data_IF_366626896500
#
_entry.id   IF_366626896500
#
_cell.length_a   1.000
_cell.length_b   1.000
_cell.length_c   1.000
_cell.angle_alpha   90.00
_cell.angle_beta   90.00
_cell.angle_gamma   90.00
#
_symmetry.space_group_name_H-M   'P 1'
#
loop_
_entity.id
_entity.type
_entity.pdbx_description
1 polymer ?
#
# COMPACT_ATOMS: atom_id res chain seq x y z
N UNK A 1 23.65 24.69 -11.59
CA UNK A 1 23.99 23.95 -10.34
C UNK A 1 23.25 25.12 -9.39
N UNK A 2 22.27 24.57 -8.48
CA UNK A 2 21.78 25.47 -7.82
C UNK A 2 22.21 25.46 -6.22
N UNK A 3 23.27 26.47 -5.59
CA UNK A 3 23.69 26.68 -4.70
C UNK A 3 22.90 25.71 -3.50
N UNK A 4 23.79 24.86 -2.52
CA UNK A 4 22.11 24.22 -1.63
C UNK A 4 22.88 25.14 -0.42
N UNK A 5 21.81 25.92 0.55
CA UNK A 5 21.94 26.50 1.45
C UNK A 5 23.03 25.26 3.09
N UNK A 6 23.64 25.87 3.39
CA UNK A 6 24.91 24.47 3.90
C UNK A 6 24.06 24.16 5.11
N UNK A 7 22.70 24.70 5.57
CA UNK A 7 21.97 23.84 6.84
C UNK A 7 20.96 23.28 6.63
N UNK A 8 20.01 22.99 5.24
CA UNK A 8 19.06 22.52 4.27
C UNK A 8 19.08 21.14 4.25
N UNK A 9 18.20 20.05 4.83
CA UNK A 9 18.64 18.77 4.35
C UNK A 9 18.15 18.64 3.12
N UNK A 10 19.30 17.79 2.27
CA UNK A 10 18.65 17.07 0.90
C UNK A 10 18.84 15.33 1.20
N UNK A 11 17.75 14.84 -0.23
CA UNK A 11 17.78 13.78 -0.23
C UNK A 11 18.76 13.25 -1.33
N UNK A 12 19.28 12.16 -1.45
CA UNK A 12 20.19 11.47 -1.86
C UNK A 12 19.85 9.66 -2.35
N UNK A 13 20.17 9.33 -3.15
CA UNK A 13 20.21 7.53 -3.27
C UNK A 13 21.16 7.13 -2.21
N UNK A 14 20.45 5.94 -1.69
CA UNK A 14 21.51 4.96 -0.61
C UNK A 14 22.71 4.55 -1.26
N UNK A 15 23.50 4.80 -0.14
CA UNK A 15 24.81 4.25 -0.34
C UNK A 15 25.38 2.89 0.57
N UNK A 16 25.97 2.07 -0.07
CA UNK A 16 26.32 0.81 1.10
C UNK A 16 26.99 0.86 2.77
N UNK A 17 27.79 2.57 2.76
CA UNK A 17 28.17 3.27 3.79
C UNK A 17 26.88 2.77 4.78
N UNK A 18 25.89 4.04 4.37
CA UNK A 18 24.36 4.76 5.30
C UNK A 18 23.62 3.18 5.82
N UNK A 19 23.85 2.03 5.88
CA UNK A 19 23.25 0.73 6.45
C UNK A 19 22.95 0.89 8.03
N UNK A 20 24.29 1.07 8.39
CA UNK A 20 24.30 1.40 9.65
C UNK A 20 23.75 2.04 10.62
N UNK A 21 23.24 3.35 9.82
CA UNK A 21 22.84 4.60 10.39
C UNK A 21 21.06 4.28 9.75
N UNK A 22 20.92 3.82 8.58
CA UNK A 22 19.36 3.71 8.31
C UNK A 22 19.21 2.41 9.73
N UNK A 23 19.93 1.35 9.69
CA UNK A 23 19.16 0.43 11.13
C UNK A 23 19.59 1.34 12.41
N UNK A 24 20.41 1.80 13.00
CA UNK A 24 19.84 2.75 13.83
C UNK A 24 18.78 3.85 14.14
N UNK A 25 18.66 4.54 13.13
CA UNK A 25 17.54 4.58 12.30
C UNK A 25 15.92 4.43 13.29
N UNK A 26 15.81 2.90 12.69
CA UNK A 26 14.61 2.75 12.67
C UNK A 26 14.55 2.02 14.06
N UNK A 27 15.66 1.22 15.03
CA UNK A 27 15.71 1.20 16.42
C UNK A 27 15.18 2.55 17.45
N UNK A 28 15.70 4.07 16.69
CA UNK A 28 15.11 5.08 17.45
C UNK A 28 14.13 5.83 17.07
N UNK A 29 13.02 4.87 16.32
CA UNK A 29 11.71 5.37 15.50
C UNK A 29 10.81 4.08 16.28
N UNK A 30 11.23 3.31 15.93
CA UNK A 30 10.19 1.92 16.65
C UNK A 30 10.52 0.81 17.31
N UNK A 31 12.01 1.01 18.23
CA UNK A 31 12.50 0.37 19.12
C UNK A 31 12.78 -0.86 18.30
N UNK A 32 12.25 -2.15 18.54
CA UNK A 32 12.43 -3.60 18.25
C UNK A 32 10.83 -4.18 17.60
N UNK A 33 10.04 -2.98 17.41
CA UNK A 33 8.82 -3.52 16.89
C UNK A 33 8.13 -3.03 15.68
N UNK A 34 8.92 -3.05 14.94
CA UNK A 34 8.93 -2.62 13.48
C UNK A 34 8.87 -4.44 12.83
N UNK A 35 7.60 -4.33 11.61
CA UNK A 35 7.67 -5.46 10.81
C UNK A 35 8.03 -5.97 10.24
N UNK A 36 9.04 -5.57 9.46
CA UNK A 36 10.22 -6.11 8.64
C UNK A 36 11.48 -5.93 9.47
N UNK A 37 11.84 -7.43 9.87
CA UNK A 37 13.59 -7.70 10.79
C UNK A 37 14.76 -6.92 9.82
N UNK A 38 14.44 -7.10 8.26
CA UNK A 38 15.77 -6.19 7.78
C UNK A 38 16.15 -5.51 7.77
N UNK A 39 15.49 -4.24 8.07
CA UNK A 39 15.77 -3.41 8.70
C UNK A 39 16.72 -2.73 9.70
N UNK A 40 16.87 -3.88 10.98
CA UNK A 40 17.66 -3.98 11.72
C UNK A 40 19.23 -4.38 11.96
N UNK A 41 19.17 -5.36 10.76
CA UNK A 41 20.37 -5.35 9.70
C UNK A 41 20.95 -5.33 9.10
N UNK A 42 21.82 -4.22 9.07
CA UNK A 42 22.73 -4.16 8.01
C UNK A 42 23.29 -4.66 6.55
N UNK A 43 23.64 -5.70 6.90
CA UNK A 43 23.69 -6.74 5.89
C UNK A 43 22.15 -6.82 4.90
N UNK A 44 21.55 -6.61 5.21
CA UNK A 44 20.14 -7.02 4.77
C UNK A 44 19.90 -6.01 4.34
N UNK A 45 19.99 -4.34 4.59
CA UNK A 45 19.49 -3.50 4.18
C UNK A 45 20.54 -3.20 2.75
N UNK A 46 21.89 -3.69 3.13
CA UNK A 46 22.57 -3.98 2.34
C UNK A 46 22.43 -4.56 0.94
N UNK A 47 21.85 -6.16 0.99
CA UNK A 47 22.02 -7.24 0.33
C UNK A 47 20.88 -6.74 -0.68
N UNK A 48 19.22 -5.91 -0.12
CA UNK A 48 18.20 -6.03 -0.69
C UNK A 48 18.98 -5.09 -1.50
N UNK A 49 19.23 -3.91 -1.36
CA UNK A 49 19.74 -2.81 -2.29
C UNK A 49 20.47 -3.20 -3.36
N UNK A 50 21.77 -4.46 -3.15
CA UNK A 50 22.62 -4.36 -3.91
C UNK A 50 21.33 -5.32 -5.36
N UNK A 51 20.83 -6.08 -4.42
CA UNK A 51 19.59 -7.24 -5.59
C UNK A 51 18.95 -6.46 -6.23
N UNK A 52 19.09 -4.79 -5.96
CA UNK A 52 17.36 -4.06 -6.38
C UNK A 52 16.07 -4.09 -6.17
N UNK A 53 15.95 -5.31 -4.81
CA UNK A 53 14.32 -5.15 -4.28
C UNK A 53 14.22 -3.88 -3.56
N UNK A 54 14.91 -3.29 -3.24
CA UNK A 54 14.80 -1.99 -2.91
C UNK A 54 16.01 -0.66 -3.40
N UNK A 55 15.27 0.20 -3.43
CA UNK A 55 15.82 1.48 -4.23
C UNK A 55 15.62 2.41 -3.34
N UNK A 56 16.66 2.18 -2.05
CA UNK A 56 16.68 3.41 -1.15
C UNK A 56 17.05 4.78 -1.11
N UNK A 57 16.90 5.79 -0.83
CA UNK A 57 16.74 6.74 -0.78
C UNK A 57 16.86 7.67 0.99
N UNK A 58 17.84 8.65 1.14
CA UNK A 58 18.45 8.66 2.80
C UNK A 58 18.30 10.62 2.62
N UNK A 59 18.05 11.17 3.74
CA UNK A 59 18.03 12.38 4.18
C UNK A 59 18.93 12.70 4.63
N UNK A 60 20.14 13.87 4.50
CA UNK A 60 20.63 13.97 5.19
C UNK A 60 20.75 15.63 5.52
N UNK A 61 21.72 16.01 6.35
CA UNK A 61 22.09 17.81 7.05
C UNK A 61 23.09 17.28 7.60
N UNK A 62 24.42 18.32 7.08
CA UNK A 62 25.84 18.28 7.87
C UNK A 62 26.52 16.90 8.23
N UNK A 63 26.35 15.99 7.73
CA UNK A 63 26.82 14.85 7.44
C UNK A 63 25.83 13.64 8.47
N UNK A 64 24.91 14.00 9.31
CA UNK A 64 23.75 13.09 10.11
C UNK A 64 22.65 12.89 9.43
N UNK A 65 22.17 11.31 8.44
CA UNK A 65 21.38 11.02 8.55
C UNK A 65 20.08 11.41 9.51
N UNK A 66 18.98 11.87 8.87
CA UNK A 66 17.57 12.33 8.84
C UNK A 66 16.60 11.52 8.78
N UNK A 67 16.67 10.60 8.00
CA UNK A 67 15.46 10.15 7.22
C UNK A 67 16.10 8.57 6.05
N UNK A 68 15.01 7.77 6.58
CA UNK A 68 15.76 6.74 5.07
C UNK A 68 13.57 6.33 4.62
N UNK A 69 13.61 5.98 3.37
CA UNK A 69 12.75 5.27 2.56
C UNK A 69 12.74 4.93 1.40
N UNK A 70 12.54 3.99 0.76
CA UNK A 70 12.77 3.03 -0.12
C UNK A 70 11.33 2.82 -1.28
N UNK A 71 11.84 2.28 -2.29
CA UNK A 71 10.92 1.78 -3.33
C UNK A 71 11.13 0.24 -3.22
N UNK A 72 10.05 -0.03 -2.94
CA UNK A 72 10.38 -1.52 -2.82
C UNK A 72 9.69 -2.09 -3.81
N UNK A 73 10.52 -2.88 -4.82
CA UNK A 73 10.13 -3.92 -6.19
C UNK A 73 9.67 -5.26 -5.91
N UNK A 74 8.51 -5.77 -6.22
CA UNK A 74 8.53 -6.73 -6.62
C UNK A 74 8.62 -7.63 -7.97
N UNK A 75 9.26 -8.61 -8.09
CA UNK A 75 9.22 -9.02 -9.47
C UNK A 75 8.14 -9.48 -10.14
N UNK A 76 6.94 -10.03 -9.13
CA UNK A 76 5.70 -10.71 -9.48
C UNK A 76 4.68 -9.53 -10.06
N UNK A 77 4.88 -8.29 -9.99
CA UNK A 77 4.34 -6.58 -9.83
C UNK A 77 5.69 -6.00 -11.04
N UNK A 78 5.55 -6.31 -12.22
CA UNK A 78 7.06 -5.28 -12.82
C UNK A 78 5.46 -4.27 -13.47
N UNK A 79 6.65 -3.40 -13.01
CA UNK A 79 6.13 -1.54 -13.06
C UNK A 79 5.69 -1.15 -12.30
N UNK A 80 5.73 -1.64 -10.92
CA UNK A 80 4.85 -1.17 -9.70
C UNK A 80 6.03 -1.20 -8.90
N UNK A 81 5.70 0.10 -7.84
CA UNK A 81 6.96 0.14 -6.63
C UNK A 81 5.95 0.48 -5.06
N UNK A 82 6.26 0.11 -4.26
CA UNK A 82 5.75 0.33 -3.09
C UNK A 82 6.97 1.43 -2.23
N UNK A 83 6.25 2.78 -1.99
CA UNK A 83 6.94 3.36 -1.20
C UNK A 83 6.77 3.28 0.02
N UNK A 84 8.21 2.79 0.85
CA UNK A 84 7.78 2.37 2.09
C UNK A 84 8.80 2.28 3.20
N UNK A 85 9.15 2.04 4.13
CA UNK A 85 10.17 1.80 5.16
C UNK A 85 10.45 3.14 5.13
N UNK A 86 9.63 4.06 5.68
CA UNK A 86 9.93 5.97 5.69
C UNK A 86 9.89 5.94 7.00
N UNK A 87 10.87 6.45 7.86
CA UNK A 87 11.64 6.83 8.92
C UNK A 87 12.08 7.87 8.66
N UNK A 88 11.60 8.68 9.74
CA UNK A 88 12.49 10.27 10.29
C UNK A 88 12.87 10.13 11.72
N UNK A 89 13.93 10.30 11.83
CA UNK A 89 14.31 10.63 13.26
C UNK A 89 13.76 11.89 13.88
N UNK A 90 13.22 11.60 15.20
CA UNK A 90 12.79 12.29 16.10
C UNK A 90 12.57 13.68 16.03
N UNK A 91 14.35 14.01 16.46
CA UNK A 91 14.67 15.62 16.28
C UNK A 91 14.49 15.97 14.62
N UNK A 92 13.94 15.69 13.45
CA UNK A 92 13.72 15.79 12.59
C UNK A 92 12.60 16.13 12.24
N UNK A 93 11.46 15.59 12.86
CA UNK A 93 9.90 15.60 12.63
C UNK A 93 9.27 16.93 12.43
N UNK A 94 8.51 16.83 11.58
CA UNK A 94 7.91 18.33 11.20
C UNK A 94 8.64 19.05 10.84
N UNK A 95 9.55 18.61 9.73
CA UNK A 95 10.69 19.72 8.89
C UNK A 95 10.69 19.02 7.40
N UNK A 96 9.65 18.21 7.24
CA UNK A 96 8.91 17.89 5.83
C UNK A 96 10.12 17.14 5.07
N UNK A 97 10.90 15.82 5.62
CA UNK A 97 11.66 15.25 5.69
C UNK A 97 11.03 13.88 4.85
N UNK A 98 10.10 13.40 5.52
CA UNK A 98 9.52 12.51 4.74
C UNK A 98 8.66 12.95 3.51
N UNK A 99 8.56 14.16 3.18
CA UNK A 99 7.98 14.22 1.71
C UNK A 99 8.74 15.01 0.71
N UNK A 100 10.25 15.18 1.19
CA UNK A 100 11.88 15.45 0.61
C UNK A 100 12.24 14.03 0.15
N UNK A 101 11.78 13.18 1.02
CA UNK A 101 12.34 11.93 0.43
C UNK A 101 11.36 11.22 -0.43
N UNK A 102 10.08 11.50 -0.36
CA UNK A 102 8.61 11.18 -0.86
C UNK A 102 8.88 11.50 -2.53
N UNK A 103 9.40 12.36 -2.88
CA UNK A 103 9.72 13.33 -3.74
C UNK A 103 10.81 12.97 -4.69
N UNK A 104 11.95 12.78 -4.23
CA UNK A 104 13.40 12.15 -4.57
C UNK A 104 12.63 10.86 -5.17
N UNK A 105 12.04 9.57 -4.33
CA UNK A 105 11.80 8.44 -4.86
C UNK A 105 10.74 8.50 -5.93
N UNK A 106 9.96 9.19 -6.18
CA UNK A 106 8.83 9.59 -7.36
C UNK A 106 9.49 9.74 -8.49
N UNK A 107 10.86 10.70 -8.39
CA UNK A 107 11.69 11.37 -9.68
C UNK A 107 12.30 9.57 -9.90
N UNK A 108 13.09 9.34 -9.00
CA UNK A 108 13.59 7.98 -9.06
C UNK A 108 12.82 6.98 -9.73
N UNK A 109 11.70 6.73 -9.15
CA UNK A 109 10.49 5.50 -10.05
C UNK A 109 10.20 6.00 -11.44
N UNK A 110 9.79 7.83 -11.83
CA UNK A 110 9.73 7.41 -12.94
C UNK A 110 11.33 7.55 -14.08
N UNK A 111 12.14 7.63 -13.56
CA UNK A 111 13.47 7.11 -14.04
C UNK A 111 13.67 5.69 -14.52
N UNK A 112 13.10 4.87 -13.68
CA UNK A 112 12.80 3.47 -13.55
C UNK A 112 11.53 3.16 -14.54
N UNK A 113 11.75 4.26 -14.96
CA UNK A 113 10.08 3.76 -15.75
C UNK A 113 8.95 2.94 -14.68
N UNK A 114 8.32 2.79 -13.44
CA UNK A 114 7.67 2.61 -12.39
C UNK A 114 6.58 3.17 -13.27
N UNK A 115 5.30 2.29 -13.54
CA UNK A 115 4.05 3.04 -14.42
C UNK A 115 3.50 3.19 -13.12
N UNK A 116 3.31 2.48 -11.92
CA UNK A 116 2.95 2.79 -10.60
C UNK A 116 3.26 3.04 -9.25
N UNK A 117 3.07 4.05 -8.50
CA UNK A 117 3.52 3.81 -7.13
C UNK A 117 2.77 3.23 -6.21
N UNK A 118 2.64 2.35 -4.75
CA UNK A 118 1.61 2.45 -4.31
C UNK A 118 2.48 2.92 -2.87
N UNK A 119 0.99 3.03 -1.03
CA UNK A 119 2.06 3.53 -0.48
C UNK A 119 0.99 2.91 0.93
N UNK A 120 1.23 2.52 1.92
CA UNK A 120 0.68 2.04 2.93
C UNK A 120 0.94 2.78 4.03
N UNK A 121 -0.41 3.29 4.17
CA UNK A 121 -0.58 4.46 5.26
C UNK A 121 -1.43 3.75 6.29
N UNK A 122 -0.71 3.90 7.79
CA UNK A 122 -1.14 3.60 8.91
C UNK A 122 -2.23 4.36 9.45
N UNK A 123 -3.28 3.98 10.07
CA UNK A 123 -4.36 4.53 10.92
C UNK A 123 -4.01 4.97 12.22
N UNK A 124 -3.07 4.22 12.83
CA UNK A 124 -3.01 4.70 14.15
C UNK A 124 -2.40 5.98 14.72
N UNK A 125 -1.75 6.84 13.07
CA UNK A 125 -1.44 8.39 13.03
C UNK A 125 -1.47 8.89 11.93
N UNK A 126 -1.87 10.14 11.74
CA UNK A 126 -2.10 11.05 10.29
C UNK A 126 -0.98 10.83 9.64
N UNK A 127 0.32 11.30 10.20
CA UNK A 127 1.67 11.59 9.24
C UNK A 127 1.56 10.86 8.03
N UNK A 128 1.45 9.71 8.14
CA UNK A 128 1.63 8.84 6.57
C UNK A 128 0.35 9.02 5.63
N UNK A 129 -0.60 9.39 6.06
CA UNK A 129 -1.30 9.50 5.35
C UNK A 129 -1.55 11.51 4.89
N UNK A 130 -0.77 12.25 5.30
CA UNK A 130 -0.22 13.74 5.20
C UNK A 130 0.79 13.32 4.12
N UNK A 131 1.75 12.45 4.53
CA UNK A 131 2.36 12.58 3.26
C UNK A 131 1.96 12.11 1.94
N UNK A 132 1.20 11.08 1.99
CA UNK A 132 1.00 10.39 1.30
C UNK A 132 -0.23 11.76 0.13
N UNK A 133 -1.28 12.19 0.89
CA UNK A 133 -1.56 13.35 -0.13
C UNK A 133 -1.06 14.78 -0.18
N UNK A 134 0.45 14.82 0.36
CA UNK A 134 1.09 15.80 -0.23
C UNK A 134 1.75 15.48 -1.42
N UNK A 135 2.00 14.21 -1.29
CA UNK A 135 2.52 13.78 -2.93
C UNK A 135 1.58 12.75 -3.82
N UNK A 136 0.32 13.27 -3.71
CA UNK A 136 -0.74 13.43 -4.76
C UNK A 136 -1.45 12.06 -4.82
N UNK A 137 -1.10 10.65 -3.92
CA UNK A 137 -1.44 9.30 -3.66
C UNK A 137 -3.23 9.62 -3.42
N UNK A 138 -3.75 8.36 -4.07
CA UNK A 138 -5.24 8.41 -3.89
C UNK A 138 -5.58 7.17 -3.76
N UNK A 139 -6.11 7.30 -2.37
CA UNK A 139 -6.49 6.42 -1.19
C UNK A 139 -7.48 5.37 -2.01
N UNK A 140 -7.55 3.85 -2.59
CA UNK A 140 -8.36 3.04 -3.52
C UNK A 140 -8.74 2.04 -2.68
N UNK A 141 -7.96 1.52 -1.74
CA UNK A 141 -8.25 0.43 -0.21
C UNK A 141 -8.12 1.04 0.94
N UNK A 142 -8.81 -0.13 1.93
CA UNK A 142 -8.78 0.22 2.97
C UNK A 142 -8.33 -1.87 3.45
N UNK A 143 -7.13 -1.62 3.80
CA UNK A 143 -6.71 -3.17 4.63
C UNK A 143 -6.91 -2.95 6.32
N UNK A 144 -8.29 -3.31 6.50
CA UNK A 144 -7.93 -3.66 8.06
C UNK A 144 -7.78 -4.83 8.88
N UNK A 145 -7.08 -4.81 10.17
CA UNK A 145 -6.26 -5.59 10.88
C UNK A 145 -5.19 -6.04 9.82
N UNK A 146 -4.40 -5.21 9.19
CA UNK A 146 -3.64 -5.60 8.14
C UNK A 146 -2.14 -6.50 8.77
N UNK A 147 -1.85 -5.64 9.47
CA UNK A 147 -0.24 -5.93 10.24
C UNK A 147 -0.29 -5.90 12.05
N UNK A 148 0.42 -6.43 12.09
CA UNK A 148 0.51 -6.21 13.93
C UNK A 148 1.16 -4.51 13.90
N UNK A 149 1.25 -4.34 15.05
CA UNK A 149 1.33 -3.17 15.61
C UNK A 149 2.81 -2.66 15.52
N UNK A 150 3.10 -1.83 14.87
CA UNK A 150 4.84 -1.62 14.52
C UNK A 150 5.07 -0.74 15.87
N UNK A 151 4.62 -0.58 16.67
CA UNK A 151 4.63 0.17 18.10
C UNK A 151 4.09 -0.62 19.05
N UNK A 152 4.06 -1.89 19.26
CA UNK A 152 4.01 -2.81 19.90
C UNK A 152 2.89 -2.96 20.84
N UNK A 153 1.88 -2.32 20.60
CA UNK A 153 0.78 -2.19 20.52
C UNK A 153 -0.09 -3.88 20.37
N UNK A 154 -1.15 -4.45 21.31
CA UNK A 154 -1.64 -5.79 20.97
C UNK A 154 -2.79 -5.63 19.51
N UNK A 155 -3.38 -4.47 19.45
CA UNK A 155 -3.93 -4.36 18.27
C UNK A 155 -3.56 -4.27 17.27
N UNK A 156 -4.05 -4.78 15.58
CA UNK A 156 -3.15 -4.97 14.72
C UNK A 156 -3.08 -3.53 13.92
N UNK A 157 -2.73 -2.99 13.22
CA UNK A 157 -2.26 -2.05 12.61
C UNK A 157 -3.82 -1.99 11.57
N UNK A 158 -4.42 -1.16 11.07
CA UNK A 158 -5.23 -1.27 9.77
C UNK A 158 -4.57 0.02 8.81
N UNK A 159 -4.98 -0.27 7.71
CA UNK A 159 -3.84 0.80 6.59
C UNK A 159 -4.58 1.10 5.56
N UNK A 160 -4.34 2.36 5.37
CA UNK A 160 -4.79 2.89 4.03
C UNK A 160 -4.19 2.85 2.95
N UNK A 161 -4.30 2.02 1.69
CA UNK A 161 -3.49 1.86 0.88
C UNK A 161 -3.98 2.86 -0.31
N UNK A 162 -2.84 3.45 -0.92
CA UNK A 162 -2.92 4.99 -2.17
C UNK A 162 -2.39 3.95 -3.04
N UNK A 163 -2.65 4.84 -4.01
CA UNK A 163 -2.16 4.73 -5.46
C UNK A 163 -2.01 5.87 -6.29
N UNK A 164 -0.58 6.14 -6.55
CA UNK A 164 -0.11 7.27 -7.33
C UNK A 164 0.43 6.90 -8.94
N UNK A 165 -0.52 6.61 -9.92
CA UNK A 165 0.07 6.54 -11.61
C UNK A 165 0.99 7.48 -11.70
N UNK A 166 2.28 7.10 -12.47
CA UNK A 166 2.91 7.53 -13.37
C UNK A 166 3.28 7.47 -14.44
N UNK A 167 2.29 6.25 -15.20
CA UNK A 167 1.42 6.56 -16.51
C UNK A 167 0.06 5.85 -16.41
N UNK A 168 -0.44 6.07 -17.60
CA UNK A 168 -1.73 5.66 -17.39
C UNK A 168 -2.24 4.39 -16.82
N UNK A 169 -3.14 4.61 -15.78
CA UNK A 169 -3.83 3.29 -15.52
C UNK A 169 -5.28 3.27 -15.40
N UNK A 170 -6.42 3.42 -16.37
CA UNK A 170 -7.43 3.91 -16.14
C UNK A 170 -8.39 2.50 -14.90
N UNK A 171 -9.82 3.05 -14.64
CA UNK A 171 -10.30 2.30 -14.17
C UNK A 171 -11.31 1.40 -15.34
N UNK A 172 -11.23 0.28 -14.97
CA UNK A 172 -12.21 -0.49 -15.68
C UNK A 172 -13.79 0.18 -15.73
N UNK A 173 -14.47 0.05 -16.83
CA UNK A 173 -15.65 0.59 -17.88
C UNK A 173 -16.27 -0.41 -17.34
N UNK A 174 -17.12 -0.26 -16.04
CA UNK A 174 -18.17 -0.93 -15.68
C UNK A 174 -19.52 -0.30 -15.12
N UNK A 175 -20.50 -1.10 -14.80
CA UNK A 175 -21.93 -1.20 -14.57
C UNK A 175 -21.52 -0.61 -12.57
N UNK A 176 -20.93 0.36 -12.18
CA UNK A 176 -20.64 0.39 -11.03
C UNK A 176 -21.75 0.61 -9.86
N UNK A 177 -21.57 -0.11 -8.36
CA UNK A 177 -22.98 0.29 -7.80
C UNK A 177 -23.26 1.64 -7.55
N UNK A 178 -24.30 2.42 -7.95
CA UNK A 178 -24.42 3.45 -7.83
C UNK A 178 -24.50 4.48 -5.98
N UNK A 179 -24.42 3.60 -4.76
CA UNK A 179 -23.86 3.71 -3.69
C UNK A 179 -22.50 4.04 -3.60
N UNK A 180 -21.36 3.58 -4.47
CA UNK A 180 -20.44 3.82 -4.51
C UNK A 180 -20.07 5.30 -5.51
N UNK A 181 -20.26 5.70 -5.97
CA UNK A 181 -20.02 6.97 -7.05
C UNK A 181 -19.79 8.10 -5.87
N UNK A 182 -20.19 8.09 -4.72
CA UNK A 182 -18.94 9.22 -3.82
C UNK A 182 -17.85 8.91 -3.87
N UNK A 183 -17.35 7.68 -3.72
CA UNK A 183 -16.15 7.48 -3.22
C UNK A 183 -15.22 7.09 -4.42
N UNK A 184 -15.96 6.61 -5.97
CA UNK A 184 -15.52 6.54 -7.04
C UNK A 184 -15.23 7.51 -7.80
N UNK A 185 -15.92 8.69 -7.36
CA UNK A 185 -16.18 9.93 -8.36
C UNK A 185 -14.31 10.52 -8.88
N UNK A 186 -13.75 10.98 -7.08
CA UNK A 186 -12.94 11.26 -7.49
C UNK A 186 -11.55 10.27 -8.36
N UNK A 187 -11.77 8.78 -7.93
CA UNK A 187 -10.82 8.04 -8.65
C UNK A 187 -11.28 7.85 -9.54
N UNK A 188 -11.98 8.15 -10.23
CA UNK A 188 -12.79 8.33 -11.99
C UNK A 188 -11.79 9.42 -12.50
N UNK A 189 -11.29 10.83 -11.87
CA UNK A 189 -11.00 11.95 -12.38
C UNK A 189 -9.49 11.93 -12.10
N UNK A 190 -8.87 10.72 -11.26
CA UNK A 190 -7.56 10.84 -11.22
C UNK A 190 -6.77 9.92 -12.06
N UNK A 191 -7.89 8.80 -12.37
CA UNK A 191 -6.89 7.41 -13.11
C UNK A 191 -7.79 7.78 -14.44
N UNK A 192 -9.22 7.83 -14.70
CA UNK A 192 -9.95 7.73 -15.49
C UNK A 192 -10.38 6.61 -15.85
N UNK A 193 -11.27 6.56 -16.73
CA UNK A 193 -11.83 5.06 -16.83
C UNK A 193 -11.44 4.80 -18.66
N UNK A 194 -11.48 2.90 -18.98
CA UNK A 194 -10.79 2.68 -19.52
C UNK A 194 -10.87 0.86 -20.10
N UNK A 195 -10.70 0.35 -20.73
CA UNK A 195 -10.40 -0.50 -21.01
C UNK A 195 -9.69 -1.63 -20.80
N UNK A 196 -9.12 -2.32 -20.07
CA UNK A 196 -7.81 -3.38 -20.34
C UNK A 196 -7.98 -4.41 -21.51
N UNK A 197 -6.68 -4.37 -21.66
CA UNK A 197 -6.36 -5.34 -22.18
C UNK A 197 -6.51 -6.57 -21.77
N UNK A 198 -6.28 -8.17 -22.25
CA UNK A 198 -6.62 -9.17 -21.09
C UNK A 198 -5.66 -9.14 -20.27
N UNK A 199 -6.46 -9.57 -19.12
CA UNK A 199 -5.55 -10.12 -18.30
C UNK A 199 -4.42 -11.17 -18.53
N UNK A 200 -3.60 -10.43 -18.59
CA UNK A 200 -2.01 -11.62 -18.39
C UNK A 200 -2.81 -13.21 -17.88
N UNK A 201 -2.25 -13.84 -18.81
CA UNK A 201 -2.95 -15.77 -18.47
C UNK A 201 -3.23 -16.29 -17.08
N UNK A 202 -4.23 -16.04 -17.23
CA UNK A 202 -5.25 -16.32 -15.56
C UNK A 202 -4.75 -16.95 -15.04
N UNK A 203 -4.55 -16.73 -13.71
CA UNK A 203 -3.83 -17.85 -12.77
C UNK A 203 -4.52 -19.20 -12.59
N UNK A 204 -4.90 -20.50 -13.24
CA UNK A 204 -5.65 -21.13 -13.08
C UNK A 204 -6.19 -21.28 -11.37
N UNK A 205 -7.70 -21.18 -10.61
CA UNK A 205 -7.59 -21.53 -9.57
C UNK A 205 -8.03 -20.37 -9.06
N UNK A 206 -7.68 -20.76 -7.21
CA UNK A 206 -7.77 -19.66 -6.16
C UNK A 206 -6.39 -20.11 -5.54
N UNK A 207 -5.76 -19.19 -5.67
CA UNK A 207 -4.49 -18.86 -4.99
C UNK A 207 -4.70 -18.44 -3.56
N UNK A 208 -4.08 -18.99 -2.61
CA UNK A 208 -3.91 -18.86 -0.90
C UNK A 208 -2.37 -18.62 -0.29
N UNK A 209 -2.73 -17.82 0.87
CA UNK A 209 -1.04 -17.28 1.39
C UNK A 209 -1.77 -16.90 2.88
N UNK A 210 -1.04 -17.15 3.66
CA UNK A 210 -1.24 -17.12 4.90
C UNK A 210 -0.25 -15.90 5.47
N UNK A 211 -0.40 -14.85 5.84
CA UNK A 211 -0.07 -13.99 6.81
C UNK A 211 -0.38 -13.60 8.34
N UNK A 212 0.63 -14.24 9.60
CA UNK A 212 -0.08 -14.08 10.35
C UNK A 212 -1.35 -14.70 10.71
N UNK A 213 -1.95 -14.39 11.39
CA UNK A 213 -3.27 -14.59 11.11
C UNK A 213 -4.42 -14.10 10.12
N UNK A 214 -3.71 -13.26 8.70
CA UNK A 214 -4.80 -12.63 7.89
C UNK A 214 -4.65 -14.22 7.14
N UNK A 215 -5.62 -14.04 6.30
CA UNK A 215 -5.63 -15.27 4.95
C UNK A 215 -6.19 -14.69 3.68
N UNK A 216 -4.94 -14.73 2.74
CA UNK A 216 -5.50 -13.64 1.49
C UNK A 216 -5.52 -15.02 0.24
N UNK A 217 -6.53 -14.90 -0.26
CA UNK A 217 -7.47 -15.49 -1.09
C UNK A 217 -7.37 -14.99 -2.52
N UNK A 218 -7.40 -14.98 -3.66
CA UNK A 218 -6.97 -14.96 -5.08
C UNK A 218 -7.98 -15.40 -5.85
N UNK A 219 -8.88 -15.27 -6.58
CA UNK A 219 -9.14 -16.10 -7.57
C UNK A 219 -9.58 -14.71 -8.70
N UNK A 220 -9.38 -15.50 -10.30
CA UNK A 220 -9.55 -15.13 -11.41
C UNK A 220 -11.32 -15.44 -11.75
N UNK A 221 -11.68 -15.98 -11.31
CA UNK A 221 -12.98 -16.61 -11.58
C UNK A 221 -13.93 -17.13 -10.62
N UNK A 222 -14.64 -15.70 -10.45
CA UNK A 222 -15.41 -15.71 -9.21
C UNK A 222 -17.10 -16.35 -8.89
N UNK A 223 -17.08 -18.04 -9.45
CA UNK A 223 -17.83 -18.81 -9.77
C UNK A 223 -18.72 -18.92 -8.28
N UNK A 224 -20.11 -19.25 -9.12
CA UNK A 224 -21.20 -19.50 -7.14
C UNK A 224 -20.19 -20.03 -6.66
N UNK A 225 -19.95 -21.35 -7.29
CA UNK A 225 -18.97 -22.69 -5.93
C UNK A 225 -18.16 -22.34 -5.50
N UNK A 226 -17.50 -21.39 -6.41
CA UNK A 226 -16.15 -20.88 -5.48
C UNK A 226 -16.40 -19.69 -4.79
N UNK A 227 -17.27 -18.94 -4.71
CA UNK A 227 -17.66 -17.37 -4.12
C UNK A 227 -18.32 -19.04 -2.62
N UNK A 228 -19.25 -20.11 -2.65
CA UNK A 228 -19.70 -20.95 -1.88
C UNK A 228 -18.66 -21.54 -1.03
N UNK A 229 -17.69 -22.12 -1.61
CA UNK A 229 -16.33 -22.96 -1.07
C UNK A 229 -15.77 -21.85 0.07
N UNK A 230 -15.56 -20.55 -0.56
CA UNK A 230 -14.79 -19.44 0.26
C UNK A 230 -15.82 -18.96 1.29
N UNK A 231 -16.68 -18.78 1.19
CA UNK A 231 -17.75 -18.44 2.15
C UNK A 231 -18.02 -19.58 3.36
N UNK A 232 -17.75 -20.81 3.08
CA UNK A 232 -17.42 -21.96 4.04
C UNK A 232 -16.55 -22.40 5.30
N UNK A 233 -15.52 -21.02 4.87
CA UNK A 233 -14.24 -21.10 5.87
C UNK A 233 -14.70 -20.03 7.13
N UNK A 234 -14.24 -20.94 8.05
CA UNK A 234 -14.58 -20.05 9.89
C UNK A 234 -14.95 -18.89 9.51
N UNK A 235 -15.93 -18.39 10.31
CA UNK A 235 -16.34 -17.17 10.31
C UNK A 235 -15.63 -16.03 10.58
N UNK A 236 -14.65 -16.46 11.89
CA UNK A 236 -14.00 -15.97 12.71
C UNK A 236 -12.17 -15.55 11.63
N UNK A 237 -11.73 -16.32 10.56
CA UNK A 237 -10.88 -16.18 10.13
C UNK A 237 -10.86 -14.56 9.59
N UNK A 238 -9.90 -14.32 9.77
CA UNK A 238 -9.51 -13.06 8.77
C UNK A 238 -9.37 -12.97 7.18
N UNK A 239 -10.28 -12.81 6.73
CA UNK A 239 -10.25 -12.81 5.11
C UNK A 239 -10.23 -12.05 3.83
N UNK A 240 -8.98 -11.97 3.75
CA UNK A 240 -9.02 -11.00 2.45
C UNK A 240 -8.86 -11.56 0.76
N UNK A 241 -9.61 -11.12 0.22
CA UNK A 241 -10.56 -11.82 -0.90
C UNK A 241 -10.37 -10.59 -2.26
N UNK A 242 -9.49 -11.46 -3.20
CA UNK A 242 -8.95 -10.37 -4.29
C UNK A 242 -9.60 -11.46 -5.48
N UNK A 243 -10.68 -10.40 -6.00
CA UNK A 243 -11.73 -10.81 -7.14
C UNK A 243 -11.12 -9.18 -8.59
N UNK A 244 -11.56 -9.92 -9.49
CA UNK A 244 -11.09 -8.81 -10.61
C UNK A 244 -12.06 -8.28 -10.43
N UNK A 245 -11.33 -6.70 -11.24
CA UNK A 245 -12.64 -5.98 -11.00
C UNK A 245 -13.29 -6.10 -12.47
N UNK A 246 -14.51 -7.00 -12.80
CA UNK A 246 -15.03 -7.28 -13.90
C UNK A 246 -16.55 -7.34 -13.47
N UNK A 247 -17.41 -7.57 -14.47
CA UNK A 247 -19.16 -7.09 -14.34
C UNK A 247 -19.27 -8.44 -13.69
N UNK A 248 -18.80 -9.38 -13.50
CA UNK A 248 -19.16 -10.73 -12.79
C UNK A 248 -19.15 -10.97 -11.68
N UNK A 249 -17.89 -10.06 -11.00
CA UNK A 249 -17.40 -10.17 -9.88
C UNK A 249 -18.54 -8.80 -8.78
N UNK A 250 -19.10 -7.75 -9.73
CA UNK A 250 -19.92 -6.86 -9.23
C UNK A 250 -21.26 -7.51 -8.89
N UNK A 251 -21.27 -8.52 -10.44
CA UNK A 251 -23.24 -9.28 -9.78
C UNK A 251 -22.97 -10.29 -8.88
N UNK A 252 -21.86 -10.95 -8.54
CA UNK A 252 -22.10 -11.15 -6.94
C UNK A 252 -21.24 -10.80 -6.00
N UNK A 253 -21.47 -9.77 -5.97
CA UNK A 253 -21.47 -8.39 -4.50
C UNK A 253 -22.75 -8.88 -3.74
N UNK A 254 -23.92 -9.39 -3.85
CA UNK A 254 -24.68 -9.63 -2.55
C UNK A 254 -24.73 -10.40 -2.19
N UNK A 255 -24.31 -11.47 -2.90
CA UNK A 255 -23.72 -13.16 -2.79
C UNK A 255 -22.88 -13.11 -1.51
N UNK A 256 -21.58 -11.81 -1.56
CA UNK A 256 -20.51 -11.86 -0.90
C UNK A 256 -20.35 -11.37 0.69
N UNK A 257 -21.95 -10.47 0.90
CA UNK A 257 -22.15 -9.10 1.50
C UNK A 257 -22.84 -10.15 2.37
N UNK A 258 -23.82 -10.85 1.97
CA UNK A 258 -24.52 -12.10 2.95
C UNK A 258 -23.75 -13.08 3.52
N UNK A 259 -22.57 -13.57 2.60
CA UNK A 259 -21.23 -13.95 3.11
C UNK A 259 -20.27 -13.47 4.43
N UNK A 260 -21.06 -12.36 4.90
CA UNK A 260 -20.26 -11.52 5.90
C UNK A 260 -19.14 -11.07 5.32
N UNK A 261 -19.16 -10.63 3.67
CA UNK A 261 -17.64 -9.66 3.69
C UNK A 261 -17.62 -8.46 3.25
N UNK A 262 -17.02 -7.25 3.55
CA UNK A 262 -17.17 -6.30 3.56
C UNK A 262 -16.36 -5.34 2.16
N UNK A 263 -16.67 -4.45 1.23
CA UNK A 263 -15.96 -4.23 0.34
C UNK A 263 -15.02 -3.20 0.95
N UNK A 264 -13.58 -3.86 0.33
CA UNK A 264 -12.47 -3.00 1.01
C UNK A 264 -11.91 -1.73 -0.16
N UNK A 265 -12.56 -2.07 -1.65
CA UNK A 265 -12.02 -1.03 -2.15
C UNK A 265 -11.20 -2.00 -3.26
N UNK A 266 -10.64 -1.03 -4.17
CA UNK A 266 -9.62 -1.12 -5.17
C UNK A 266 -7.93 -1.36 -5.09
N UNK A 267 -7.56 -2.56 -5.55
CA UNK A 267 -6.11 -2.90 -5.34
C UNK A 267 -5.69 -3.15 -6.92
N UNK A 268 -4.18 -2.45 -7.08
CA UNK A 268 -3.84 -2.81 -8.16
C UNK A 268 -3.89 -4.35 -8.78
N UNK A 269 -3.90 -4.82 -9.84
CA UNK A 269 -3.33 -6.01 -9.69
C UNK A 269 -2.05 -6.64 -10.67
N UNK A 270 -1.00 -7.70 -10.43
CA UNK A 270 0.16 -7.69 -10.87
C UNK A 270 0.23 -7.28 -11.97
N UNK A 271 -0.39 -8.04 -12.89
CA UNK A 271 -0.27 -8.14 -14.66
C UNK A 271 -1.08 -6.80 -15.37
N UNK A 272 -1.52 -5.66 -14.24
CA UNK A 272 -2.34 -4.49 -15.24
C UNK A 272 -3.13 -4.75 -14.39
N UNK A 273 -4.46 -3.74 -14.69
CA UNK A 273 -5.92 -3.74 -14.17
C UNK A 273 -5.96 -3.60 -12.85
N UNK A 274 -7.19 -4.07 -12.08
CA UNK A 274 -7.60 -3.70 -10.68
C UNK A 274 -8.33 -4.80 -10.11
N UNK A 275 -7.93 -4.95 -8.75
CA UNK A 275 -9.16 -6.18 -7.99
C UNK A 275 -9.81 -5.50 -6.79
N UNK A 276 -10.90 -5.89 -7.12
CA UNK A 276 -12.00 -5.87 -5.84
C UNK A 276 -11.00 -6.13 -4.70
N UNK A 277 -10.91 -5.65 -3.34
CA UNK A 277 -11.11 -6.47 -1.87
C UNK A 277 -11.82 -6.49 -1.45
N UNK A 278 -12.19 -7.74 -0.81
CA UNK A 278 -13.06 -7.96 0.14
C UNK A 278 -12.70 -8.68 1.40
N UNK A 279 -13.33 -8.03 2.45
CA UNK A 279 -12.34 -8.24 3.91
C UNK A 279 -14.19 -9.11 4.51
N UNK A 280 -13.03 -9.92 5.20
CA UNK A 280 -14.36 -11.17 6.77
C UNK A 280 -13.47 -11.43 7.82
N UNK A 281 -13.97 -11.31 8.91
CA UNK A 281 -13.88 -11.64 10.23
C UNK A 281 -12.71 -10.76 10.58
N UNK A 282 -13.10 -9.23 11.07
CA UNK A 282 -12.27 -7.98 11.44
C UNK A 282 -12.75 -8.17 12.69
N UNK A 283 -12.04 -7.26 13.56
CA UNK A 283 -12.12 -7.15 15.00
C UNK A 283 -12.79 -5.96 15.23
N UNK A 284 -13.59 -5.19 14.53
CA UNK A 284 -14.34 -3.97 14.70
C UNK A 284 -13.98 -3.20 15.27
N UNK A 285 -12.67 -2.79 15.25
CA UNK A 285 -11.75 -1.39 15.83
C UNK A 285 -12.26 -0.36 15.60
N UNK A 286 -12.49 0.16 16.12
CA UNK A 286 -12.74 2.04 16.09
C UNK A 286 -11.18 3.33 15.18
N UNK A 287 -11.81 2.98 13.42
CA UNK A 287 -10.70 3.39 13.12
C UNK A 287 -11.04 4.80 12.61
N UNK A 288 -10.31 5.50 12.79
CA UNK A 288 -9.91 6.98 12.43
C UNK A 288 -9.51 7.61 11.11
N UNK A 289 -10.01 7.89 10.30
CA UNK A 289 -9.39 8.45 8.87
C UNK A 289 -9.08 10.00 8.83
N UNK A 290 -7.66 10.15 8.32
CA UNK A 290 -8.15 11.53 8.18
C UNK A 290 -7.66 12.22 6.62
N UNK A 291 -8.30 11.16 5.93
CA UNK A 291 -8.87 11.46 4.65
C UNK A 291 -10.05 11.25 3.86
N UNK A 292 -10.83 12.11 3.57
CA UNK A 292 -12.32 11.45 3.32
C UNK A 292 -12.76 11.06 2.46
N UNK A 293 -11.92 10.68 1.25
CA UNK A 293 -11.77 9.12 0.58
C UNK A 293 -11.87 7.76 1.23
N UNK A 294 -11.11 8.02 2.48
CA UNK A 294 -10.80 6.63 2.64
C UNK A 294 -11.87 6.72 3.95
N UNK A 295 -12.93 7.81 3.99
CA UNK A 295 -13.94 7.51 5.73
C UNK A 295 -15.17 7.33 4.54
N UNK A 296 -15.28 7.67 3.04
CA UNK A 296 -16.30 7.48 2.45
C UNK A 296 -16.01 6.00 1.81
N UNK A 297 -15.41 5.51 1.52
CA UNK A 297 -14.69 3.83 1.51
C UNK A 297 -15.39 2.96 2.49
N UNK A 298 -14.79 3.31 4.33
CA UNK A 298 -15.51 2.92 5.19
C UNK A 298 -16.73 2.89 5.13
N UNK A 299 -17.02 4.07 5.36
CA UNK A 299 -19.06 4.06 5.36
C UNK A 299 -19.51 3.06 4.47
N UNK A 300 -19.43 2.99 3.24
CA UNK A 300 -19.81 1.90 2.40
C UNK A 300 -20.15 0.52 2.94
N UNK A 301 -19.58 -0.03 3.90
CA UNK A 301 -20.38 -1.18 4.61
C UNK A 301 -20.74 -0.65 6.34
N UNK A 302 -21.00 0.28 6.36
CA UNK A 302 -21.55 0.60 7.88
C UNK A 302 -23.19 0.35 7.96
#
# INVERSE_FOLDING_TARGET
>A
MSARHPHAAWARAYQPSDAADISALFRSVYGDHYVYADVYLPSQIQQRNASGQWRSAVAVRDGRLLGHATLWLDPARPGQAELALNAVHPDARGQGIASLLGRHLRAMAAELGIALLTIKQVCSHPQSQYVAGALGFHNTALLLDYVDSPFGKPEPESIVFGCLPLQPRPLPQLAWPAEWESWLAPLRQAFGEGEYGPAGAALPGLALARHGQRLELTSQQPTEARLAEIAALPAGQLLYLKLPAATETLARRIQLQNAGFRFGGLLPAPAGGWQLLWLRGLSGQDIRFCDEQAERLYRLNA
#
